data_IF_296277347635
#
_entry.id   IF_296277347635
#
_cell.length_a   1.000
_cell.length_b   1.000
_cell.length_c   1.000
_cell.angle_alpha   90.00
_cell.angle_beta   90.00
_cell.angle_gamma   90.00
#
_symmetry.space_group_name_H-M   'P 1'
#
loop_
_entity.id
_entity.type
_entity.pdbx_description
1 polymer ?
#
# COMPACT_ATOMS: atom_id res chain seq x y z
N UNK A 1 -10.17 29.87 25.38
CA UNK A 1 -9.47 29.21 24.11
C UNK A 1 -10.34 28.45 23.01
N UNK A 2 -11.16 29.22 21.91
CA UNK A 2 -11.27 28.40 20.62
C UNK A 2 -10.50 27.37 20.07
N UNK A 3 -10.91 26.00 20.09
CA UNK A 3 -10.34 25.19 19.89
C UNK A 3 -10.17 25.25 18.06
N UNK A 4 -8.84 25.31 17.17
CA UNK A 4 -9.18 25.68 16.03
C UNK A 4 -10.12 24.18 15.25
N UNK A 5 -11.46 24.39 15.14
CA UNK A 5 -12.01 23.64 14.10
C UNK A 5 -12.04 22.94 12.81
N UNK A 6 -10.65 23.16 12.33
CA UNK A 6 -11.16 23.24 10.95
C UNK A 6 -9.35 22.28 10.47
N UNK A 7 -8.78 21.54 11.12
CA UNK A 7 -7.96 20.68 10.82
C UNK A 7 -8.12 19.50 11.26
N UNK A 8 -8.01 18.44 9.98
CA UNK A 8 -8.16 16.78 9.99
C UNK A 8 -6.86 16.27 10.69
N UNK A 9 -6.74 15.41 11.31
CA UNK A 9 -5.69 14.61 11.64
C UNK A 9 -5.55 13.41 10.91
N UNK A 10 -4.80 12.38 10.35
CA UNK A 10 -4.68 11.04 10.30
C UNK A 10 -3.48 10.52 10.87
N UNK A 11 -3.91 9.39 11.11
CA UNK A 11 -2.21 8.50 10.76
C UNK A 11 -2.54 7.39 9.87
N UNK A 12 -1.26 7.39 9.23
CA UNK A 12 -1.67 6.43 7.76
C UNK A 12 -0.81 5.79 7.43
N UNK A 13 -1.02 4.45 7.76
CA UNK A 13 -0.18 2.70 7.71
C UNK A 13 -0.08 2.45 6.18
N UNK A 14 0.86 2.07 5.94
CA UNK A 14 0.81 1.46 4.57
C UNK A 14 1.85 0.24 4.28
N UNK A 15 1.01 -0.58 3.81
CA UNK A 15 2.70 -2.04 3.09
C UNK A 15 1.46 -2.08 1.86
N UNK A 16 2.80 -2.58 0.73
CA UNK A 16 3.22 -3.46 -0.61
C UNK A 16 4.00 -4.41 -0.81
N UNK A 17 3.74 -4.63 -2.10
CA UNK A 17 4.59 -5.74 -2.78
C UNK A 17 4.91 -7.23 -1.79
N UNK A 18 3.80 -7.18 -0.81
CA UNK A 18 4.23 -8.29 0.37
C UNK A 18 4.28 -9.85 -0.33
N UNK A 19 3.54 -10.19 -1.22
CA UNK A 19 3.83 -11.18 -2.56
C UNK A 19 3.69 -12.47 -1.23
N UNK A 20 2.58 -12.63 -0.73
CA UNK A 20 2.41 -13.96 0.06
C UNK A 20 3.42 -14.38 1.47
N UNK A 21 4.50 -13.36 1.64
CA UNK A 21 5.23 -13.39 2.69
C UNK A 21 4.39 -13.38 4.22
N UNK A 22 3.78 -14.00 4.65
CA UNK A 22 3.02 -14.09 5.34
C UNK A 22 3.50 -14.65 7.02
N UNK A 23 4.65 -15.56 6.58
CA UNK A 23 5.64 -15.47 7.74
C UNK A 23 7.42 -15.37 7.64
N UNK A 24 7.70 -14.79 8.51
CA UNK A 24 9.08 -13.96 9.23
C UNK A 24 10.05 -14.63 8.10
N UNK A 25 10.93 -13.75 6.94
CA UNK A 25 12.12 -15.15 6.76
C UNK A 25 13.62 -14.88 7.46
N UNK A 26 14.00 -15.05 6.80
CA UNK A 26 15.42 -14.49 7.32
C UNK A 26 16.96 -13.85 6.95
N UNK A 27 16.73 -12.39 7.71
CA UNK A 27 17.15 -11.35 6.99
C UNK A 27 18.94 -11.46 7.22
N UNK A 28 19.76 -11.04 6.07
CA UNK A 28 21.39 -10.85 6.95
C UNK A 28 21.23 -9.41 6.77
N UNK A 29 22.08 -8.62 7.88
CA UNK A 29 22.58 -7.52 8.28
C UNK A 29 23.86 -7.78 7.72
N UNK A 30 24.39 -6.23 7.80
CA UNK A 30 25.92 -6.01 8.10
C UNK A 30 25.99 -4.89 8.62
N UNK A 31 26.91 -4.82 10.26
CA UNK A 31 26.78 -4.52 11.21
C UNK A 31 27.94 -3.91 11.67
N UNK A 32 28.43 -2.32 11.62
CA UNK A 32 29.94 -2.15 11.92
C UNK A 32 30.03 -1.86 13.41
N UNK A 33 30.77 -2.67 14.22
CA UNK A 33 30.37 -2.30 16.19
C UNK A 33 31.96 -2.42 16.32
N UNK A 34 32.26 -1.54 16.93
CA UNK A 34 34.55 -1.44 17.24
C UNK A 34 35.08 -1.71 16.15
N UNK A 35 34.83 -1.42 14.88
CA UNK A 35 35.74 -1.44 13.63
C UNK A 35 35.74 -2.78 13.06
N UNK A 36 34.62 -3.61 13.26
CA UNK A 36 34.57 -5.36 12.68
C UNK A 36 32.86 -4.71 12.60
N UNK A 37 33.32 -5.81 11.15
CA UNK A 37 31.55 -5.81 10.56
C UNK A 37 30.98 -7.67 10.69
N UNK A 38 30.41 -7.35 11.44
CA UNK A 38 29.57 -8.45 11.75
C UNK A 38 28.53 -9.07 10.89
N UNK A 39 28.04 -10.00 10.23
CA UNK A 39 27.06 -10.58 9.36
C UNK A 39 26.01 -11.08 9.87
N UNK A 40 25.28 -10.87 11.19
CA UNK A 40 24.54 -11.62 11.36
C UNK A 40 23.00 -11.93 10.78
N UNK A 41 22.35 -12.64 11.11
CA UNK A 41 20.79 -13.03 10.37
C UNK A 41 19.87 -12.65 11.77
N UNK A 42 18.70 -12.18 11.17
CA UNK A 42 17.42 -11.65 12.08
C UNK A 42 16.55 -12.36 11.11
N UNK A 43 15.52 -13.19 12.40
CA UNK A 43 14.12 -13.22 11.61
C UNK A 43 13.06 -11.76 11.51
N UNK A 44 12.66 -11.14 9.78
CA UNK A 44 12.37 -10.11 9.84
C UNK A 44 11.07 -10.68 9.01
N UNK A 45 10.17 -9.38 9.24
CA UNK A 45 8.94 -9.48 7.98
C UNK A 45 7.87 -10.39 9.08
N UNK A 46 6.54 -10.65 7.69
CA UNK A 46 5.78 -11.25 8.44
C UNK A 46 4.30 -10.52 9.01
N UNK A 47 3.24 -11.52 8.92
CA UNK A 47 1.96 -10.92 9.31
C UNK A 47 1.36 -10.82 10.99
N UNK A 48 1.88 -11.60 11.60
CA UNK A 48 1.70 -11.18 13.04
C UNK A 48 2.39 -10.34 13.55
N UNK A 49 3.97 -9.78 12.95
CA UNK A 49 4.01 -8.37 12.88
C UNK A 49 3.73 -7.27 12.78
N UNK A 50 2.86 -7.69 11.16
CA UNK A 50 2.29 -6.08 11.16
C UNK A 50 1.07 -6.03 11.92
N UNK A 51 0.63 -7.04 12.11
CA UNK A 51 -0.51 -7.34 12.99
C UNK A 51 -0.41 -6.55 14.36
N UNK A 52 0.71 -6.94 14.97
CA UNK A 52 0.62 -6.35 16.20
C UNK A 52 1.23 -4.63 16.02
N UNK A 53 2.05 -4.40 14.99
CA UNK A 53 2.32 -2.96 14.77
C UNK A 53 1.42 -2.15 14.83
N UNK A 54 0.50 -2.70 13.60
CA UNK A 54 -0.99 -1.89 13.53
C UNK A 54 -1.74 -1.49 14.57
N UNK A 55 -1.73 -2.62 15.56
CA UNK A 55 -2.64 -2.55 16.53
C UNK A 55 -2.00 -1.45 17.54
N UNK A 56 -0.49 -1.29 17.94
CA UNK A 56 -0.23 -0.18 18.84
C UNK A 56 -0.23 1.03 17.87
N UNK A 57 -0.35 1.31 16.52
CA UNK A 57 -0.17 2.42 15.69
C UNK A 57 -1.99 3.08 15.67
N UNK A 58 -2.90 1.93 16.12
CA UNK A 58 -4.14 2.20 16.43
C UNK A 58 -4.85 3.04 17.71
N UNK A 59 -3.75 2.23 18.42
CA UNK A 59 -4.27 2.74 19.79
C UNK A 59 -3.35 3.67 20.27
N UNK A 60 -2.11 4.31 19.41
CA UNK A 60 -1.30 5.29 19.47
C UNK A 60 -2.44 6.74 18.53
N UNK A 61 -2.88 6.34 17.62
CA UNK A 61 -3.81 7.59 16.34
C UNK A 61 -4.92 7.74 17.49
N UNK A 62 -5.74 7.00 18.63
CA UNK A 62 -7.18 6.97 19.39
C UNK A 62 -6.58 8.13 20.26
N UNK A 63 -4.83 7.85 20.66
CA UNK A 63 -4.75 8.64 22.61
C UNK A 63 -4.66 9.61 21.80
N UNK A 64 -4.25 10.03 20.62
CA UNK A 64 -3.67 11.21 19.75
C UNK A 64 -5.30 11.67 18.77
N UNK A 65 -6.24 11.44 19.08
CA UNK A 65 -7.11 11.53 18.68
C UNK A 65 -6.94 12.42 17.13
N UNK A 66 -6.80 11.26 16.36
CA UNK A 66 -6.24 11.06 15.11
C UNK A 66 -7.44 9.94 14.16
N UNK A 67 -7.99 10.01 12.85
CA UNK A 67 -8.37 9.10 12.49
C UNK A 67 -7.17 8.15 12.15
N UNK A 68 -7.43 6.73 11.69
CA UNK A 68 -6.76 5.84 11.72
C UNK A 68 -6.61 5.59 9.76
N UNK A 69 -6.34 4.91 8.86
CA UNK A 69 -6.56 4.52 7.98
C UNK A 69 -4.98 3.39 7.23
N UNK A 70 -5.52 2.59 7.38
CA UNK A 70 -4.44 1.36 6.69
C UNK A 70 -4.85 0.63 5.21
N UNK A 71 -4.11 0.73 3.95
CA UNK A 71 -4.17 0.40 3.03
C UNK A 71 -2.41 -0.55 2.59
N UNK A 72 -3.00 -1.35 1.72
CA UNK A 72 -2.64 -1.97 0.87
C UNK A 72 -1.81 -1.46 -0.49
N UNK A 73 -0.63 -1.50 -0.89
CA UNK A 73 -0.44 -1.14 -2.72
C UNK A 73 0.32 -2.16 -3.14
N UNK A 74 -0.73 -2.97 -3.78
CA UNK A 74 -0.97 -3.85 -4.34
C UNK A 74 0.23 -5.20 -4.48
N UNK A 75 -0.11 -6.15 -4.88
CA UNK A 75 1.10 -7.48 -5.40
C UNK A 75 0.96 -7.86 -3.84
N UNK A 76 -0.06 -8.25 -3.24
CA UNK A 76 -0.07 -9.36 -2.04
C UNK A 76 -0.18 -10.85 -3.01
N UNK A 77 -0.53 -11.13 -3.83
CA UNK A 77 -0.37 -12.16 -5.10
C UNK A 77 1.02 -12.79 -5.29
N UNK A 78 1.32 -13.73 -5.52
CA UNK A 78 2.66 -14.75 -6.20
C UNK A 78 3.50 -14.96 -4.68
N UNK A 79 4.88 -15.15 -5.24
CA UNK A 79 6.17 -15.11 -4.18
C UNK A 79 6.44 -16.33 -3.22
N UNK A 80 5.13 -17.10 -3.09
CA UNK A 80 6.04 -18.26 -1.89
C UNK A 80 4.35 -19.53 -2.59
N UNK A 81 4.86 -20.31 -1.89
CA UNK A 81 4.05 -21.82 -2.04
C UNK A 81 2.64 -21.25 -1.66
N UNK A 82 2.59 -20.03 -0.49
CA UNK A 82 0.53 -19.90 -0.20
C UNK A 82 0.29 -19.48 -1.68
N UNK A 83 0.93 -18.69 -2.55
CA UNK A 83 -0.17 -18.41 -3.23
C UNK A 83 -0.26 -19.55 -4.51
N UNK A 84 1.23 -20.44 -4.49
CA UNK A 84 1.13 -21.36 -5.68
C UNK A 84 -0.48 -22.31 -4.90
N UNK A 85 -0.67 -22.70 -4.00
CA UNK A 85 -1.66 -23.94 -3.25
C UNK A 85 -2.86 -23.35 -2.96
N UNK A 86 -2.94 -22.02 -2.49
CA UNK A 86 -4.38 -21.72 -2.43
C UNK A 86 -4.68 -20.50 -3.05
N UNK A 87 -4.09 -19.45 -4.18
CA UNK A 87 -4.54 -19.17 -5.43
C UNK A 87 -4.85 -18.12 -4.86
N UNK A 88 -4.64 -17.15 -3.59
CA UNK A 88 -5.38 -15.80 -2.98
C UNK A 88 -6.37 -16.02 -2.25
N UNK A 89 -6.52 -17.42 -2.04
CA UNK A 89 -7.68 -17.38 -0.88
C UNK A 89 -6.83 -16.76 0.77
N UNK A 90 -5.73 -17.72 0.82
CA UNK A 90 -4.79 -17.39 1.82
C UNK A 90 -4.41 -15.62 2.16
N UNK A 91 -4.38 -15.15 0.72
CA UNK A 91 -4.15 -13.35 0.67
C UNK A 91 -5.38 -12.84 1.39
N UNK A 92 -6.73 -13.11 1.33
CA UNK A 92 -7.83 -12.29 1.60
C UNK A 92 -7.80 -12.83 3.03
N UNK A 93 -7.66 -13.88 3.36
CA UNK A 93 -8.05 -13.96 4.72
C UNK A 93 -6.75 -13.55 5.76
N UNK A 94 -5.37 -13.45 5.24
CA UNK A 94 -5.06 -12.48 6.16
C UNK A 94 -4.88 -11.45 6.10
N UNK A 95 -4.95 -10.36 4.54
CA UNK A 95 -5.69 -8.94 4.53
C UNK A 95 -6.84 -8.91 5.32
N UNK A 96 -7.86 -9.68 5.66
CA UNK A 96 -9.21 -9.43 6.15
C UNK A 96 -8.38 -9.10 7.68
N UNK A 97 -8.33 -10.27 7.94
CA UNK A 97 -7.59 -10.29 9.60
C UNK A 97 -6.53 -9.25 9.72
N UNK A 98 -5.94 -8.64 9.29
CA UNK A 98 -5.33 -7.23 9.58
C UNK A 98 -6.06 -6.05 9.86
N UNK A 99 -7.29 -6.37 8.70
CA UNK A 99 -8.36 -5.36 9.05
C UNK A 99 -7.71 -3.67 7.86
N UNK A 100 -7.41 -4.01 7.01
CA UNK A 100 -6.85 -2.85 5.89
C UNK A 100 -8.53 -2.52 5.31
N UNK A 101 -8.34 -0.83 5.61
CA UNK A 101 -9.40 -0.45 4.80
C UNK A 101 -9.90 -0.13 3.31
N UNK A 102 -8.56 -0.42 2.57
CA UNK A 102 -8.26 -0.51 0.95
C UNK A 102 -7.03 -1.26 0.46
N UNK A 103 -7.09 -2.08 -0.97
CA UNK A 103 -6.52 -1.97 -1.54
C UNK A 103 -6.27 -2.40 -2.87
N UNK A 104 -5.12 -1.43 -3.65
CA UNK A 104 -5.46 -1.56 -4.72
C UNK A 104 -4.91 -2.95 -5.64
N UNK A 105 -5.25 -2.95 -7.02
CA UNK A 105 -4.51 -3.97 -7.78
C UNK A 105 -3.05 -3.60 -7.92
N UNK A 106 -2.37 -4.81 -8.07
CA UNK A 106 -0.77 -4.72 -8.47
C UNK A 106 -0.97 -5.89 -10.03
N UNK A 107 0.51 -6.07 -10.12
CA UNK A 107 0.27 -6.77 -11.40
C UNK A 107 0.26 -8.33 -11.20
N UNK A 108 0.91 -8.56 -10.22
CA UNK A 108 0.86 -9.71 -9.72
C UNK A 108 -0.37 -10.67 -9.84
N UNK A 109 -1.46 -9.48 -9.29
CA UNK A 109 -2.46 -10.51 -9.48
C UNK A 109 -3.02 -10.61 -10.27
N UNK A 110 -3.07 -10.38 -11.32
CA UNK A 110 -3.36 -10.84 -12.53
C UNK A 110 -2.38 -11.54 -13.54
N UNK A 111 -1.56 -12.36 -12.97
CA UNK A 111 -0.36 -13.59 -13.63
C UNK A 111 -1.38 -14.57 -13.73
N UNK A 112 -2.47 -14.93 -13.19
CA UNK A 112 -3.32 -16.04 -13.71
C UNK A 112 -4.36 -15.97 -14.65
N UNK A 113 -4.83 -14.50 -14.98
CA UNK A 113 -6.08 -14.20 -15.58
C UNK A 113 -6.73 -13.41 -14.47
N UNK A 114 -7.55 -12.99 -15.02
CA UNK A 114 -8.96 -12.29 -13.58
C UNK A 114 -9.56 -13.03 -13.02
N UNK A 115 -9.81 -14.60 -12.94
CA UNK A 115 -10.56 -15.07 -12.39
C UNK A 115 -10.14 -15.54 -10.94
N UNK A 116 -8.99 -15.57 -10.84
CA UNK A 116 -8.37 -15.75 -9.06
C UNK A 116 -8.86 -14.31 -8.73
N UNK A 117 -8.42 -13.28 -9.38
CA UNK A 117 -8.82 -11.82 -8.67
C UNK A 117 -10.59 -11.69 -8.18
N UNK A 118 -11.11 -12.52 -9.17
CA UNK A 118 -12.79 -12.00 -8.79
C UNK A 118 -13.14 -13.15 -7.62
N UNK A 119 -12.42 -13.82 -7.75
CA UNK A 119 -12.37 -15.10 -6.49
C UNK A 119 -12.01 -14.92 -5.25
N UNK A 120 -10.81 -14.30 -5.20
CA UNK A 120 -10.02 -12.92 -4.43
C UNK A 120 -11.61 -12.31 -3.76
N UNK A 121 -12.23 -11.18 -4.47
CA UNK A 121 -12.94 -10.35 -4.45
C UNK A 121 -14.40 -10.42 -3.71
N UNK A 122 -14.60 -11.52 -3.65
CA UNK A 122 -15.65 -12.28 -3.24
C UNK A 122 -15.26 -12.56 -1.84
N UNK A 123 -14.19 -12.97 -1.30
CA UNK A 123 -14.10 -13.47 0.07
C UNK A 123 -13.54 -11.92 0.91
N UNK A 124 -13.05 -10.69 0.27
CA UNK A 124 -12.10 -9.90 0.92
C UNK A 124 -13.08 -8.70 1.53
N UNK A 125 -13.01 -8.08 2.81
CA UNK A 125 -14.09 -7.23 3.48
C UNK A 125 -13.83 -6.12 3.50
N UNK A 126 -12.64 -5.82 2.28
CA UNK A 126 -12.34 -4.40 2.01
C UNK A 126 -12.64 -4.02 0.37
N UNK A 127 -12.34 -2.67 0.34
CA UNK A 127 -12.43 -2.45 -1.30
C UNK A 127 -11.25 -2.41 -2.13
N UNK A 128 -10.84 -3.35 -3.05
CA UNK A 128 -10.35 -3.76 -3.88
C UNK A 128 -10.50 -2.27 -5.21
N UNK A 129 -9.59 -1.32 -4.92
CA UNK A 129 -9.20 -0.02 -5.09
C UNK A 129 -9.01 -0.51 -7.35
N UNK A 130 -9.12 -0.42 -7.96
CA UNK A 130 -9.05 -0.89 -9.51
C UNK A 130 -9.29 0.31 -10.91
N UNK A 131 -9.06 1.59 -10.26
CA UNK A 131 -9.70 3.25 -10.78
C UNK A 131 -9.25 2.99 -12.38
N UNK A 132 -8.30 2.36 -13.00
CA UNK A 132 -8.35 2.50 -14.20
C UNK A 132 -8.32 1.29 -15.13
N UNK A 133 -9.22 0.23 -14.67
CA UNK A 133 -9.33 -0.80 -14.97
C UNK A 133 -10.64 -0.84 -15.81
N UNK A 134 -10.67 -0.82 -17.21
CA UNK A 134 -12.17 -0.90 -17.50
C UNK A 134 -12.71 -2.32 -17.74
N UNK A 135 -13.85 -2.51 -17.12
CA UNK A 135 -14.47 -3.60 -16.66
C UNK A 135 -15.86 -3.65 -17.50
N UNK A 136 -16.16 -2.98 -18.50
CA UNK A 136 -17.78 -2.37 -18.89
C UNK A 136 -18.10 -3.46 -19.78
N UNK A 137 -16.59 -3.80 -20.66
CA UNK A 137 -16.98 -5.06 -21.77
C UNK A 137 -16.79 -5.95 -21.12
N UNK A 138 -16.48 -6.91 -20.10
CA UNK A 138 -16.60 -8.00 -19.21
C UNK A 138 -17.64 -8.86 -19.65
N UNK A 139 -16.92 -9.50 -20.50
CA UNK A 139 -17.76 -10.81 -21.26
C UNK A 139 -18.52 -11.42 -20.06
N UNK A 140 -20.02 -11.49 -20.46
CA UNK A 140 -21.27 -12.28 -19.54
C UNK A 140 -21.13 -14.03 -19.71
N UNK A 141 -20.54 -14.41 -20.22
CA UNK A 141 -19.95 -16.16 -19.76
C UNK A 141 -19.06 -16.24 -19.11
N UNK A 142 -18.13 -15.55 -18.60
CA UNK A 142 -17.32 -15.62 -17.34
C UNK A 142 -18.11 -16.26 -16.13
N UNK A 143 -17.69 -17.25 -15.63
CA UNK A 143 -18.03 -18.17 -14.23
C UNK A 143 -18.00 -17.18 -12.93
N UNK A 144 -16.86 -16.22 -13.10
CA UNK A 144 -16.79 -15.31 -12.16
C UNK A 144 -16.33 -13.95 -12.89
N UNK A 145 -17.18 -13.51 -12.33
CA UNK A 145 -17.04 -11.85 -12.92
C UNK A 145 -16.61 -10.54 -12.03
N UNK A 146 -16.15 -9.53 -12.20
CA UNK A 146 -15.61 -9.05 -11.62
C UNK A 146 -16.75 -7.66 -11.30
N UNK A 147 -16.89 -7.26 -12.35
CA UNK A 147 -18.12 -5.98 -13.03
C UNK A 147 -19.08 -6.05 -12.24
N UNK A 148 -19.13 -6.63 -11.56
CA UNK A 148 -20.67 -7.42 -10.47
C UNK A 148 -20.58 -6.85 -9.07
N UNK A 149 -18.99 -7.17 -8.62
CA UNK A 149 -18.73 -7.25 -7.30
C UNK A 149 -18.51 -5.90 -6.87
N UNK A 150 -19.42 -6.04 -5.64
CA UNK A 150 -19.50 -4.39 -5.15
C UNK A 150 -18.19 -3.89 -4.44
N UNK A 151 -17.16 -5.17 -3.98
CA UNK A 151 -16.08 -4.69 -3.91
C UNK A 151 -15.02 -4.08 -4.43
N UNK A 152 -14.88 -3.70 -5.44
CA UNK A 152 -13.95 -4.25 -6.94
C UNK A 152 -14.75 -2.55 -7.26
N UNK A 153 -13.94 -1.73 -6.98
CA UNK A 153 -13.68 -0.32 -7.52
C UNK A 153 -13.30 0.01 -8.52
N UNK A 154 -13.40 -0.32 -9.67
CA UNK A 154 -12.93 0.40 -11.13
C UNK A 154 -13.34 0.95 -11.67
N UNK A 155 -12.82 1.19 -12.85
CA UNK A 155 -13.22 2.62 -13.78
C UNK A 155 -14.64 2.87 -13.97
N UNK A 156 -15.17 3.92 -13.79
CA UNK A 156 -16.38 4.30 -14.38
C UNK A 156 -16.32 5.04 -15.92
N UNK A 157 -16.84 4.07 -16.83
CA UNK A 157 -16.84 4.17 -18.09
C UNK A 157 -17.62 5.32 -18.80
N UNK A 158 -18.83 5.84 -18.50
CA UNK A 158 -19.47 6.87 -18.01
C UNK A 158 -19.17 8.59 -17.60
N UNK A 159 -18.41 8.25 -16.27
CA UNK A 159 -17.73 9.34 -15.72
C UNK A 159 -15.80 9.62 -16.35
N UNK A 160 -15.76 8.47 -16.89
CA UNK A 160 -14.68 8.77 -17.19
C UNK A 160 -13.23 8.84 -16.11
N UNK A 161 -13.64 8.63 -14.88
CA UNK A 161 -12.81 8.41 -13.60
C UNK A 161 -12.88 7.03 -12.93
N UNK A 162 -12.11 7.15 -11.84
CA UNK A 162 -12.21 5.68 -10.56
C UNK A 162 -12.64 6.26 -10.16
N UNK A 163 -13.74 4.87 -9.86
CA UNK A 163 -14.58 5.13 -8.66
C UNK A 163 -13.56 4.77 -7.18
N UNK A 164 -14.32 5.73 -6.58
CA UNK A 164 -13.31 6.05 -4.95
C UNK A 164 -14.02 5.61 -3.63
N UNK A 165 -13.43 5.04 -2.08
CA UNK A 165 -14.14 5.18 -1.15
C UNK A 165 -14.11 6.53 -0.42
N UNK A 166 -15.30 6.89 0.49
CA UNK A 166 -14.64 8.08 1.19
C UNK A 166 -14.97 7.32 2.90
N UNK A 167 -13.58 7.86 3.32
CA UNK A 167 -13.06 7.80 4.80
C UNK A 167 -13.59 9.17 5.98
N UNK A 168 -14.57 8.94 6.89
CA UNK A 168 -14.91 9.68 8.03
C UNK A 168 -13.99 10.06 8.66
N UNK A 169 -13.34 10.81 8.80
CA UNK A 169 -12.31 11.26 9.90
C UNK A 169 -12.63 12.71 10.76
N UNK A 170 -13.21 12.68 12.08
CA UNK A 170 -13.43 14.06 12.44
C UNK A 170 -14.90 14.89 12.08
N UNK A 171 -15.77 13.96 11.34
CA UNK A 171 -16.86 14.84 10.26
C UNK A 171 -16.13 15.34 8.72
N UNK A 172 -15.22 14.96 8.34
CA UNK A 172 -14.19 15.46 7.48
C UNK A 172 -14.14 14.07 6.76
N UNK A 173 -14.42 14.30 5.07
CA UNK A 173 -14.29 13.08 4.04
C UNK A 173 -12.76 12.92 3.81
N UNK A 174 -12.32 11.89 3.07
CA UNK A 174 -11.00 11.69 2.91
C UNK A 174 -11.51 10.90 1.51
N UNK A 175 -11.00 10.94 0.43
CA UNK A 175 -11.41 10.33 -0.17
C UNK A 175 -10.02 9.17 -0.87
N UNK A 176 -10.37 8.16 -1.45
CA UNK A 176 -9.00 6.93 -1.38
C UNK A 176 -9.75 6.56 -2.66
N UNK A 177 -8.62 6.57 -3.50
CA UNK A 177 -9.00 5.44 -5.22
C UNK A 177 -7.70 4.99 -5.48
N UNK A 178 -7.58 3.90 -6.24
CA UNK A 178 -6.37 3.60 -7.26
C UNK A 178 -6.21 3.47 -8.02
N UNK A 179 -5.25 3.28 -8.39
CA UNK A 179 -4.22 3.04 -10.15
C UNK A 179 -3.36 1.94 -10.38
N UNK A 180 -2.98 1.32 -11.11
CA UNK A 180 -2.57 0.50 -11.15
C UNK A 180 -1.57 0.66 -13.03
N UNK A 181 -0.49 0.05 -13.08
CA UNK A 181 -0.14 -0.04 -14.43
C UNK A 181 -0.79 0.29 -15.73
N UNK A 182 -0.26 1.31 -16.74
CA UNK A 182 -1.78 1.19 -17.73
C UNK A 182 -1.56 0.16 -18.65
N UNK A 183 0.31 -0.29 -19.31
CA UNK A 183 0.79 -1.79 -19.93
C UNK A 183 0.62 -2.94 -18.77
N UNK A 184 -0.63 -3.31 -18.41
CA UNK A 184 -0.78 -4.22 -17.38
C UNK A 184 -0.43 -5.67 -18.31
N UNK A 185 -1.18 -5.53 -19.33
CA UNK A 185 -1.15 -6.90 -20.62
C UNK A 185 0.72 -7.22 -20.84
N UNK A 186 1.61 -5.98 -20.82
CA UNK A 186 3.13 -6.76 -21.36
C UNK A 186 3.78 -7.09 -20.02
N UNK A 187 2.97 -7.27 -19.27
CA UNK A 187 3.63 -7.63 -17.65
C UNK A 187 2.77 -8.72 -16.77
N UNK A 188 1.65 -8.93 -17.06
CA UNK A 188 0.99 -9.63 -16.36
C UNK A 188 -0.24 -9.82 -17.36
N UNK A 189 -1.02 -10.32 -16.95
CA UNK A 189 -2.21 -11.33 -18.04
C UNK A 189 -3.77 -10.95 -17.79
N UNK A 190 -4.24 -9.89 -17.82
CA UNK A 190 -5.56 -9.48 -17.95
C UNK A 190 -6.28 -10.18 -19.14
N UNK A 191 -7.29 -10.54 -18.83
CA UNK A 191 -8.11 -11.02 -19.97
C UNK A 191 -8.82 -9.59 -20.77
N UNK A 192 -8.72 -10.31 -22.41
CA UNK A 192 -8.25 -8.79 -23.20
C UNK A 192 -9.64 -8.39 -23.86
N UNK A 193 -10.82 -8.86 -22.67
CA UNK A 193 -11.76 -7.90 -23.01
C UNK A 193 -12.60 -7.13 -21.42
N UNK A 194 -11.16 -6.79 -20.49
CA UNK A 194 -10.81 -5.80 -19.36
C UNK A 194 -9.60 -5.09 -19.43
N UNK A 195 -9.44 -3.86 -20.10
CA UNK A 195 -7.84 -3.48 -20.67
C UNK A 195 -8.17 -2.36 -19.52
N UNK A 196 -6.85 -2.02 -19.43
CA UNK A 196 -6.52 -0.98 -18.47
C UNK A 196 -6.39 0.46 -19.08
N UNK A 197 -7.04 1.81 -18.60
CA UNK A 197 -6.90 2.88 -19.56
C UNK A 197 -5.63 3.67 -18.77
N UNK A 198 -5.49 4.79 -19.41
CA UNK A 198 -4.85 5.98 -18.94
C UNK A 198 -4.99 6.46 -17.52
N UNK A 199 -4.18 5.67 -16.70
CA UNK A 199 -3.82 5.97 -15.26
C UNK A 199 -3.61 7.68 -15.05
N UNK A 200 -2.43 8.44 -15.81
CA UNK A 200 -3.11 9.90 -15.81
C UNK A 200 -4.02 10.78 -16.66
N UNK A 201 -4.79 10.11 -17.33
CA UNK A 201 -6.19 11.38 -18.20
C UNK A 201 -7.04 10.36 -16.64
N UNK A 202 -7.29 9.51 -16.17
CA UNK A 202 -8.02 9.00 -14.86
C UNK A 202 -8.06 9.69 -13.83
N UNK A 203 -6.34 10.13 -13.50
CA UNK A 203 -6.06 10.66 -12.15
C UNK A 203 -6.55 11.70 -11.91
N UNK A 204 -6.49 12.48 -13.03
CA UNK A 204 -6.91 13.93 -13.48
C UNK A 204 -8.80 13.99 -13.51
N UNK A 205 -9.06 13.86 -13.99
CA UNK A 205 -10.84 13.37 -14.26
C UNK A 205 -11.33 13.00 -12.43
N UNK A 206 -10.60 11.56 -11.91
CA UNK A 206 -10.85 11.24 -10.49
C UNK A 206 -10.30 12.61 -9.53
N UNK A 207 -9.35 13.09 -10.18
CA UNK A 207 -9.65 14.70 -8.89
C UNK A 207 -10.49 15.63 -9.12
N UNK A 208 -10.87 15.88 -10.44
CA UNK A 208 -11.65 16.95 -10.65
C UNK A 208 -13.10 16.38 -9.95
N UNK A 209 -13.70 15.03 -10.33
CA UNK A 209 -14.61 14.51 -10.17
C UNK A 209 -15.28 14.42 -8.05
N UNK A 210 -13.75 13.99 -7.71
CA UNK A 210 -13.81 14.18 -6.28
C UNK A 210 -13.89 15.64 -5.31
N UNK A 211 -13.53 16.80 -6.65
CA UNK A 211 -13.49 18.10 -5.85
C UNK A 211 -15.02 18.63 -5.81
N UNK A 212 -15.52 18.38 -7.15
CA UNK A 212 -17.02 18.75 -7.69
C UNK A 212 -17.94 17.92 -6.42
N UNK A 213 -17.82 16.63 -6.01
CA UNK A 213 -18.19 15.96 -4.70
C UNK A 213 -18.41 17.04 -3.02
N UNK A 214 -16.80 18.41 -3.18
CA UNK A 214 -16.94 18.64 -2.49
C UNK A 214 -15.81 18.34 -1.14
N UNK A 215 -14.99 16.83 -1.42
CA UNK A 215 -14.09 16.17 -0.44
C UNK A 215 -12.76 17.15 -1.50
N UNK A 216 -12.13 17.74 -0.65
CA UNK A 216 -10.74 18.06 -0.87
C UNK A 216 -9.23 17.65 -0.49
N UNK A 217 -9.34 16.54 0.58
CA UNK A 217 -8.97 15.68 0.79
C UNK A 217 -8.61 14.07 0.24
N UNK A 218 -7.29 13.73 -0.54
CA UNK A 218 -7.30 12.75 -1.75
C UNK A 218 -5.92 11.99 -1.16
N UNK A 219 -6.16 10.74 -1.12
CA UNK A 219 -5.04 9.66 -1.10
C UNK A 219 -5.38 8.71 -2.12
N UNK A 220 -3.94 8.72 -3.09
CA UNK A 220 -4.02 7.39 -4.23
C UNK A 220 -3.63 6.55 -3.69
N UNK A 221 -3.66 5.29 -3.94
CA UNK A 221 -2.75 4.56 -3.73
C UNK A 221 -2.41 3.62 -4.48
N UNK A 222 -1.76 3.48 -4.93
CA UNK A 222 -0.63 3.71 -6.15
C UNK A 222 -0.38 2.29 -6.44
N UNK A 223 -0.28 1.37 -7.50
CA UNK A 223 0.75 0.76 -7.90
C UNK A 223 1.52 0.57 -9.06
N UNK A 224 1.95 1.87 -9.79
CA UNK A 224 2.55 2.27 -11.06
C UNK A 224 3.95 2.40 -10.75
N UNK A 225 4.46 2.07 -9.93
CA UNK A 225 6.17 2.30 -9.33
C UNK A 225 6.53 3.76 -9.16
N UNK A 226 7.49 3.60 -8.26
CA UNK A 226 7.63 5.23 -7.50
C UNK A 226 8.07 6.09 -8.68
N UNK A 227 8.66 6.35 -9.46
CA UNK A 227 9.38 7.23 -10.42
C UNK A 227 7.96 7.40 -11.27
N UNK A 228 6.99 6.60 -11.51
CA UNK A 228 5.54 7.13 -12.39
C UNK A 228 4.83 7.53 -11.30
N UNK A 229 4.73 7.41 -9.72
CA UNK A 229 4.15 8.22 -9.04
C UNK A 229 4.59 9.38 -9.00
N UNK A 230 6.31 9.97 -8.72
CA UNK A 230 6.76 11.20 -8.66
C UNK A 230 6.71 11.71 -9.73
N UNK A 231 6.11 11.25 -11.12
CA UNK A 231 5.42 11.88 -12.83
C UNK A 231 4.33 12.77 -12.06
N UNK A 232 3.53 11.56 -11.79
CA UNK A 232 2.15 11.69 -11.62
C UNK A 232 1.98 12.67 -10.62
N UNK A 233 2.19 13.18 -9.73
CA UNK A 233 2.31 13.89 -8.42
C UNK A 233 2.73 15.63 -9.11
N UNK A 234 3.71 15.33 -9.80
CA UNK A 234 4.28 16.45 -10.42
C UNK A 234 3.47 17.07 -11.66
N UNK A 235 2.54 16.17 -12.06
CA UNK A 235 1.09 16.40 -13.12
C UNK A 235 0.04 16.64 -12.41
N UNK A 236 0.01 16.63 -11.53
CA UNK A 236 -1.89 16.14 -10.99
C UNK A 236 -1.52 16.91 -9.65
N UNK A 237 -2.49 18.07 -10.11
CA UNK A 237 -2.63 19.09 -8.89
C UNK A 237 -3.83 18.39 -8.10
N UNK A 238 -3.73 18.75 -6.79
CA UNK A 238 -5.36 18.19 -5.95
C UNK A 238 -4.80 16.97 -5.10
N UNK A 239 -3.57 16.00 -5.65
CA UNK A 239 -3.86 14.32 -4.80
C UNK A 239 -3.16 14.81 -3.72
N UNK A 240 -3.03 14.92 -2.29
CA UNK A 240 -2.51 15.19 -1.08
C UNK A 240 -1.64 14.14 -0.36
N UNK A 241 -1.41 12.67 -0.78
CA UNK A 241 -0.43 11.63 -0.59
C UNK A 241 -0.86 10.58 -1.51
N UNK A 242 0.11 9.71 -1.77
CA UNK A 242 0.57 8.94 -3.09
C UNK A 242 1.16 7.25 -2.37
N UNK A 243 0.38 6.59 -2.33
CA UNK A 243 1.03 5.56 -1.14
C UNK A 243 1.48 4.34 -2.60
N UNK A 244 2.56 3.87 -2.67
CA UNK A 244 2.91 3.56 -4.26
C UNK A 244 3.48 2.11 -3.61
N UNK A 245 3.52 1.17 -4.47
CA UNK A 245 4.00 -0.23 -5.13
C UNK A 245 4.47 -0.46 -6.10
N UNK A 246 4.77 -1.65 -6.12
CA UNK A 246 5.82 -2.21 -7.70
C UNK A 246 7.57 -2.34 -7.67
N UNK A 247 7.71 -0.49 -7.26
CA UNK A 247 9.52 -0.72 -7.33
C UNK A 247 10.14 -1.52 -6.25
N UNK A 248 9.56 -1.87 -5.13
CA UNK A 248 10.47 -1.90 -3.79
C UNK A 248 10.63 -1.10 -3.16
N UNK A 249 10.52 0.50 -3.00
CA UNK A 249 11.61 0.89 -2.37
C UNK A 249 11.35 1.34 -1.31
N UNK A 250 12.29 0.79 -0.49
CA UNK A 250 12.35 1.18 0.98
C UNK A 250 12.89 2.15 1.45
N UNK A 251 12.05 3.47 1.09
CA UNK A 251 12.33 4.89 1.71
C UNK A 251 12.91 5.01 2.82
N UNK A 252 14.22 5.88 2.80
CA UNK A 252 14.69 5.94 4.37
C UNK A 252 16.24 5.04 4.16
N UNK A 253 17.25 5.63 5.43
CA UNK A 253 18.37 5.25 5.55
C UNK A 253 18.65 3.80 6.44
N UNK A 254 18.60 2.77 5.76
CA UNK A 254 18.95 1.62 6.70
C UNK A 254 20.24 0.99 6.38
N UNK A 255 21.31 1.97 6.04
CA UNK A 255 22.77 1.88 5.17
C UNK A 255 23.44 1.06 7.20
N UNK A 256 22.92 1.72 8.01
CA UNK A 256 23.49 1.55 9.60
C UNK A 256 23.24 -0.37 10.00
N UNK A 257 22.48 -0.50 9.30
CA UNK A 257 21.86 -2.52 8.86
C UNK A 257 22.15 -2.94 8.01
N UNK A 258 23.18 -2.22 6.92
CA UNK A 258 23.81 -3.01 5.75
C UNK A 258 22.77 -3.26 4.28
N UNK A 259 21.32 -2.31 4.72
CA UNK A 259 20.58 -2.67 3.53
C UNK A 259 20.36 -1.25 2.91
N UNK A 260 19.40 -0.97 1.94
CA UNK A 260 19.47 0.58 1.19
C UNK A 260 19.71 1.58 1.81
N UNK A 261 20.16 2.63 1.06
CA UNK A 261 20.05 3.96 1.68
C UNK A 261 19.33 4.31 0.24
N UNK A 262 17.75 4.58 0.71
CA UNK A 262 17.21 5.22 -0.88
C UNK A 262 16.53 6.97 0.15
N UNK A 263 15.91 7.25 -0.89
CA UNK A 263 15.26 8.79 -0.41
C UNK A 263 14.68 8.54 0.55
N UNK A 264 14.16 9.80 1.43
CA UNK A 264 13.42 10.00 2.52
C UNK A 264 12.45 9.88 2.44
N UNK A 265 11.86 9.27 3.93
CA UNK A 265 10.38 8.90 3.60
C UNK A 265 9.51 10.31 3.36
N UNK A 266 8.67 9.68 2.39
CA UNK A 266 7.63 11.07 2.28
C UNK A 266 8.46 12.06 0.98
N UNK A 267 8.69 12.14 0.30
CA UNK A 267 8.93 12.75 -0.97
C UNK A 267 7.63 14.00 -1.31
N UNK A 268 8.06 15.41 -1.59
CA UNK A 268 7.33 16.44 -1.44
C UNK A 268 7.18 16.94 -2.99
N UNK A 269 6.36 16.57 -3.93
CA UNK A 269 6.19 17.29 -5.03
C UNK A 269 4.73 17.85 -5.32
N UNK A 270 5.04 19.32 -6.08
CA UNK A 270 4.13 19.49 -6.24
C UNK A 270 2.61 19.68 -5.52
N UNK A 271 2.89 19.78 -3.99
CA UNK A 271 1.63 19.78 -2.66
C UNK A 271 1.57 17.66 -2.59
N UNK A 272 2.07 17.16 -2.71
CA UNK A 272 1.99 15.82 -2.88
C UNK A 272 2.87 15.16 -2.30
N UNK A 273 2.91 14.16 -1.08
CA UNK A 273 3.39 13.42 -0.42
C UNK A 273 3.60 11.87 -1.05
N UNK A 274 4.55 11.29 -1.84
CA UNK A 274 5.01 10.32 -1.99
C UNK A 274 5.89 9.33 -1.30
N UNK A 275 4.99 7.73 -0.86
CA UNK A 275 5.31 7.19 0.01
C UNK A 275 5.92 5.27 -0.40
N UNK A 276 6.83 4.63 -0.30
CA UNK A 276 6.40 3.49 -0.43
C UNK A 276 7.20 2.67 1.03
N UNK A 277 6.83 1.43 0.89
CA UNK A 277 7.15 0.53 2.13
C UNK A 277 8.17 -0.64 1.56
N UNK A 278 9.17 -0.95 0.37
CA UNK A 278 9.69 -2.05 0.36
C UNK A 278 8.70 -2.73 -0.50
N UNK A 279 9.67 -4.47 0.34
CA UNK A 279 8.51 -5.32 -0.29
C UNK A 279 8.43 -6.42 0.97
N UNK A 280 7.88 -7.63 0.49
CA UNK A 280 8.08 -9.07 1.62
C UNK A 280 7.33 -9.07 2.57
N UNK A 281 6.38 -7.85 3.18
CA UNK A 281 5.97 -7.26 4.33
C UNK A 281 7.29 -7.17 5.34
N UNK A 282 8.39 -7.09 5.24
CA UNK A 282 9.63 -6.61 5.93
C UNK A 282 9.35 -5.21 6.68
N UNK A 283 9.20 -4.55 5.88
CA UNK A 283 8.45 -2.88 6.84
C UNK A 283 7.05 -2.54 6.60
N UNK A 284 6.70 -2.01 7.22
CA UNK A 284 5.48 -0.82 7.62
C UNK A 284 6.13 0.46 7.34
N UNK A 285 5.09 0.92 6.31
CA UNK A 285 5.17 2.60 6.49
C UNK A 285 4.05 3.31 6.99
N UNK A 286 4.49 4.17 8.10
CA UNK A 286 3.43 4.77 8.65
C UNK A 286 3.75 6.83 9.04
N UNK A 287 2.51 7.29 8.52
CA UNK A 287 2.97 8.55 8.94
C UNK A 287 1.68 9.67 9.64
N UNK A 288 1.82 10.37 9.93
CA UNK A 288 1.06 10.94 10.90
C UNK A 288 0.76 12.41 9.73
N UNK A 289 -0.42 13.21 9.42
CA UNK A 289 -0.83 14.06 8.47
C UNK A 289 -1.73 15.03 8.98
N UNK A 290 -1.65 15.82 8.80
CA UNK A 290 -2.29 16.92 9.31
C UNK A 290 -2.79 18.23 8.16
N UNK A 291 -4.01 17.73 7.86
CA UNK A 291 -4.76 18.69 6.64
C UNK A 291 -4.67 20.11 7.30
N UNK A 292 -5.40 21.28 6.58
CA UNK A 292 -5.97 22.66 6.72
C UNK A 292 -7.31 22.06 6.33
N UNK A 293 -8.36 23.25 6.36
CA UNK A 293 -9.75 23.35 6.04
C UNK A 293 -9.76 23.38 4.49
N UNK A 294 -9.05 23.38 3.80
CA UNK A 294 -8.84 23.50 2.51
C UNK A 294 -8.12 22.15 1.95
N UNK A 295 -7.87 21.21 2.77
CA UNK A 295 -7.22 19.81 2.46
C UNK A 295 -5.52 20.01 1.55
N UNK A 296 -5.15 20.98 2.00
CA UNK A 296 -3.86 20.77 2.24
C UNK A 296 -3.33 20.43 3.37
N UNK A 297 -1.78 19.70 2.87
CA UNK A 297 -1.03 19.13 3.96
C UNK A 297 0.23 19.99 4.47
N UNK A 298 -0.64 20.59 5.52
CA UNK A 298 0.27 21.33 6.96
C UNK A 298 1.61 20.75 7.85
N UNK A 299 1.12 19.53 7.81
CA UNK A 299 2.39 18.77 8.82
C UNK A 299 2.44 16.97 7.80
N UNK A 300 3.68 16.73 7.61
CA UNK A 300 3.86 15.06 7.84
C UNK A 300 4.88 14.72 8.09
N UNK A 301 4.61 13.78 9.24
CA UNK A 301 5.78 12.98 9.71
C UNK A 301 5.86 11.53 9.97
N UNK A 302 6.76 11.13 9.30
CA UNK A 302 6.51 9.65 8.87
C UNK A 302 7.62 8.65 8.79
N UNK A 303 7.46 7.30 8.45
CA UNK A 303 8.90 6.44 8.37
C UNK A 303 8.60 5.33 7.82
N UNK A 304 9.59 4.36 7.73
CA UNK A 304 9.21 3.25 6.66
C UNK A 304 10.04 2.10 8.21
N UNK A 305 9.36 1.31 9.01
CA UNK A 305 9.75 0.44 10.30
C UNK A 305 9.66 -0.98 9.66
N UNK A 306 11.34 -1.33 9.83
CA UNK A 306 11.75 -3.06 9.62
C UNK A 306 11.04 -3.52 10.51
N UNK A 307 10.41 -4.99 10.26
CA UNK A 307 9.98 -5.77 11.25
C UNK A 307 11.09 -6.65 11.72
N UNK A 308 11.40 -6.26 12.48
CA UNK A 308 12.78 -7.32 13.31
C UNK A 308 12.14 -8.15 14.30
N UNK A 309 13.19 -9.50 14.22
CA UNK A 309 12.74 -10.07 15.30
C UNK A 309 14.16 -9.64 17.00
N UNK A 310 13.43 -9.87 18.15
CA UNK A 310 14.46 -9.61 19.00
C UNK A 310 15.87 -10.28 18.90
N UNK A 311 16.20 -11.05 18.33
CA UNK A 311 17.19 -12.29 18.39
C UNK A 311 18.33 -12.02 17.36
N UNK A 312 19.22 -12.37 17.25
CA UNK A 312 20.65 -11.75 16.19
C UNK A 312 21.45 -13.46 16.32
N UNK A 313 21.19 -13.82 15.18
CA UNK A 313 21.60 -15.53 14.77
C UNK A 313 23.43 -15.43 14.15
N UNK A 314 24.07 -16.28 14.07
CA UNK A 314 25.32 -16.08 13.25
C UNK A 314 25.50 -16.70 12.32
N UNK A 315 24.03 -17.60 12.16
CA UNK A 315 24.02 -18.29 11.04
C UNK A 315 22.43 -18.44 10.33
N UNK A 316 22.25 -18.36 9.11
CA UNK A 316 20.58 -18.57 8.34
C UNK A 316 19.79 -19.82 8.44
N UNK A 317 19.80 -20.65 9.38
CA UNK A 317 19.38 -21.50 9.94
C UNK A 317 18.50 -20.74 11.42
N UNK A 318 19.51 -19.74 12.10
CA UNK A 318 18.77 -19.43 13.00
C UNK A 318 18.95 -20.29 14.51
N UNK A 319 19.55 -20.95 14.65
CA UNK A 319 20.07 -22.06 15.53
C UNK A 319 20.76 -21.95 16.37
N UNK A 320 21.76 -21.17 16.04
CA UNK A 320 22.90 -20.05 17.27
C UNK A 320 22.84 -19.22 17.20
N UNK A 321 22.24 -18.52 18.46
CA UNK A 321 22.25 -16.96 19.22
C UNK A 321 23.39 -16.67 19.07
N UNK A 322 23.82 -15.63 18.86
CA UNK A 322 25.12 -14.78 19.47
C UNK A 322 25.19 -14.76 21.07
N UNK A 323 26.31 -14.99 21.55
CA UNK A 323 26.42 -15.60 22.75
C UNK A 323 26.98 -13.37 23.14
N UNK A 324 26.29 -12.80 24.18
CA UNK A 324 27.47 -12.00 24.77
C UNK A 324 28.29 -12.90 25.68
N UNK A 325 29.52 -12.52 25.25
CA UNK A 325 31.05 -13.09 25.79
C UNK A 325 32.07 -11.87 25.23
N UNK A 326 32.06 -11.09 25.32
CA UNK A 326 32.76 -10.05 25.81
C UNK A 326 32.41 -8.30 25.45
#
# INVERSE_FOLDING_TARGET
MKRIKDMTSITLAHINDTHSYFEPTSLQLSLNIDQQTLTPFVSAGGFARIATRIHQLKADAQRMKRGFIFVHAGDCFQGTLYFSLFKGQANAEMLNALGIDAMTLGNHELDMGNEPVAQFAKRIQFPLLAGNWDLSKERQDKQHRLSNNSQVYAFDSQRQCARWMVKEVDGSQVAIFGLSLDKMEDIANPDGDTPFVSSLTTASKTVEAIHHSGINKIILVSHLGYEADKELAAKIDGISVIVGGHSHILQGDFSALGLSQEESYGQFINGTYVVQAGLYALALGHCHIDFDKNGRVVNFTGRNELLLGRRLFLDASMNEAGCDTT
#
